data_IF_831410451239
#
_entry.id   IF_831410451239
#
_cell.length_a   1.000
_cell.length_b   1.000
_cell.length_c   1.000
_cell.angle_alpha   90.00
_cell.angle_beta   90.00
_cell.angle_gamma   90.00
#
_symmetry.space_group_name_H-M   'P 1'
#
loop_
_entity.id
_entity.type
_entity.pdbx_description
1 polymer ?
#
# COMPACT_ATOMS: atom_id res chain seq x y z
N UNK A 1 8.70 -21.15 0.06
CA UNK A 1 9.35 -19.88 -0.03
C UNK A 1 7.95 -18.79 -0.03
N UNK A 2 8.32 -18.47 1.31
CA UNK A 2 7.22 -17.46 1.34
C UNK A 2 7.31 -15.96 1.06
N UNK A 3 6.49 -15.80 -0.12
CA UNK A 3 6.59 -14.42 -0.60
C UNK A 3 5.43 -13.99 0.00
N UNK A 4 6.10 -13.27 1.30
CA UNK A 4 5.36 -12.13 1.98
C UNK A 4 4.48 -11.23 1.75
N UNK A 5 3.30 -11.42 1.56
CA UNK A 5 3.00 -10.24 -0.08
C UNK A 5 2.86 -8.62 0.83
N UNK A 6 4.02 -8.09 0.47
CA UNK A 6 4.49 -6.51 0.67
C UNK A 6 3.53 -5.48 0.15
N UNK A 7 2.63 -4.65 1.23
CA UNK A 7 1.74 -3.91 0.36
C UNK A 7 2.28 -2.19 0.48
N UNK A 8 2.00 -1.70 -0.07
CA UNK A 8 2.26 0.05 -0.36
C UNK A 8 0.89 0.69 0.75
N UNK A 9 1.23 1.28 1.85
CA UNK A 9 0.66 2.40 2.60
C UNK A 9 0.63 3.29 2.09
N UNK A 10 -0.96 3.36 1.82
CA UNK A 10 -0.91 5.06 1.46
C UNK A 10 -2.18 5.63 2.20
N UNK A 11 -1.94 6.65 2.58
CA UNK A 11 -3.53 7.44 3.42
C UNK A 11 -3.85 8.13 2.82
N UNK A 12 -5.17 8.39 2.45
CA UNK A 12 -6.10 9.07 1.72
C UNK A 12 -6.01 10.90 2.79
N UNK A 13 -5.54 12.07 1.60
CA UNK A 13 -5.26 13.64 2.81
C UNK A 13 -7.16 14.19 3.14
N UNK A 14 -7.82 13.34 2.22
CA UNK A 14 -9.42 14.02 2.21
C UNK A 14 -9.86 13.31 3.27
N UNK A 15 -9.80 11.66 3.55
CA UNK A 15 -10.93 11.62 4.51
C UNK A 15 -9.69 11.04 5.61
N UNK A 16 -8.45 11.10 5.76
CA UNK A 16 -7.42 10.34 6.81
C UNK A 16 -7.68 9.12 6.60
N UNK A 17 -7.96 8.12 5.67
CA UNK A 17 -7.82 6.56 5.74
C UNK A 17 -6.83 5.87 5.48
N UNK A 18 -6.46 4.93 6.25
CA UNK A 18 -5.43 4.36 5.48
C UNK A 18 -6.10 3.20 4.97
N UNK A 19 -4.83 2.96 3.46
CA UNK A 19 -5.16 1.59 2.37
C UNK A 19 -4.32 1.41 2.07
N UNK A 20 -3.93 -0.09 2.23
CA UNK A 20 -3.10 -1.04 1.72
C UNK A 20 -3.41 -1.36 0.39
N UNK A 21 -2.13 -0.98 -0.14
CA UNK A 21 -2.30 -1.93 -1.54
C UNK A 21 -1.11 -2.99 -1.94
N UNK A 22 -1.72 -3.72 -2.35
CA UNK A 22 -0.52 -5.32 -2.89
C UNK A 22 0.33 -4.49 -3.97
N UNK A 23 1.83 -5.04 -3.56
CA UNK A 23 2.64 -4.59 -4.39
C UNK A 23 2.85 -5.38 -5.01
N UNK A 24 2.87 -5.69 -6.62
CA UNK A 24 3.19 -6.48 -7.63
C UNK A 24 4.61 -6.81 -7.57
N UNK A 25 4.47 -8.20 -7.28
CA UNK A 25 6.17 -8.86 -6.78
C UNK A 25 7.29 -8.89 -8.27
N UNK A 26 6.53 -8.99 -9.43
CA UNK A 26 7.50 -8.83 -10.44
C UNK A 26 7.55 -7.21 -11.33
N UNK A 27 6.95 -6.65 -10.47
CA UNK A 27 7.06 -5.25 -11.26
C UNK A 27 6.59 -3.95 -10.11
N UNK A 28 7.23 -3.75 -9.06
CA UNK A 28 7.08 -2.92 -7.34
C UNK A 28 7.11 -1.67 -7.92
N UNK A 29 7.19 -1.28 -9.14
CA UNK A 29 7.26 0.25 -9.78
C UNK A 29 5.78 0.62 -10.75
N UNK A 30 5.59 -0.76 -11.05
CA UNK A 30 4.32 -0.50 -11.61
C UNK A 30 2.83 -0.93 -10.82
N UNK A 31 3.22 -0.93 -9.53
CA UNK A 31 2.21 -0.93 -8.69
C UNK A 31 1.25 0.04 -8.75
N UNK A 32 -0.01 0.03 -9.20
CA UNK A 32 -0.83 1.25 -9.40
C UNK A 32 -0.82 1.77 -7.97
N UNK A 33 -1.41 3.14 -7.76
CA UNK A 33 -1.72 3.92 -6.45
C UNK A 33 -3.04 3.74 -6.18
N UNK A 34 -3.54 3.29 -5.24
CA UNK A 34 -5.04 3.20 -4.64
C UNK A 34 -5.76 4.52 -4.77
N UNK A 35 -7.05 4.36 -5.29
CA UNK A 35 -7.84 5.86 -5.18
C UNK A 35 -8.86 5.68 -4.33
N UNK A 36 -9.17 6.88 -3.09
CA UNK A 36 -10.30 6.96 -2.43
C UNK A 36 -11.36 7.69 -2.70
N UNK A 37 -11.28 9.28 -1.84
CA UNK A 37 -12.23 10.04 -2.05
C UNK A 37 -12.23 11.13 -3.23
N UNK A 38 -10.87 11.27 -4.02
CA UNK A 38 -10.66 11.88 -4.92
C UNK A 38 -9.80 11.05 -5.66
N UNK A 39 -8.51 11.30 -6.12
CA UNK A 39 -8.01 10.67 -6.99
C UNK A 39 -6.14 9.57 -6.53
N UNK A 40 -5.40 9.51 -7.23
CA UNK A 40 -4.19 8.71 -7.04
C UNK A 40 -3.47 10.01 -6.11
N UNK A 41 -3.78 11.47 -6.40
CA UNK A 41 -2.75 12.41 -5.63
C UNK A 41 -3.14 12.48 -4.85
N UNK A 42 -4.31 12.60 -4.27
CA UNK A 42 -5.04 12.88 -2.55
C UNK A 42 -4.15 11.62 -1.72
N UNK A 43 -3.53 10.61 -2.75
CA UNK A 43 -3.22 9.06 -1.76
C UNK A 43 -1.41 9.71 -1.16
N UNK A 44 -1.22 9.47 0.16
CA UNK A 44 -0.03 9.67 0.70
C UNK A 44 0.81 8.66 0.58
N UNK A 45 1.65 8.26 0.01
CA UNK A 45 2.66 7.37 0.29
C UNK A 45 3.22 7.25 2.08
N UNK A 46 2.86 6.36 2.68
CA UNK A 46 3.28 6.38 3.92
C UNK A 46 4.13 5.28 4.09
N UNK A 47 4.61 4.51 3.23
CA UNK A 47 5.76 3.14 3.48
C UNK A 47 5.69 2.23 2.84
N UNK A 48 6.25 0.62 2.79
CA UNK A 48 6.10 -0.34 2.55
C UNK A 48 5.53 -0.95 3.98
N UNK A 49 4.46 -1.77 3.98
CA UNK A 49 3.81 -2.61 4.99
C UNK A 49 4.23 -3.91 4.88
N UNK A 50 5.17 -4.73 5.57
CA UNK A 50 5.71 -6.30 5.34
C UNK A 50 4.67 -6.50 6.18
N UNK A 51 4.06 -7.91 5.56
CA UNK A 51 3.26 -8.17 6.57
C UNK A 51 4.57 -9.57 7.14
N UNK A 52 4.92 -9.10 7.81
CA UNK A 52 6.05 -9.66 9.15
C UNK A 52 4.87 -10.59 9.87
N UNK A 53 4.60 -11.79 9.99
CA UNK A 53 3.93 -11.71 11.10
C UNK A 53 4.17 -11.72 12.13
N UNK A 54 3.56 -10.97 12.83
CA UNK A 54 3.37 -10.70 14.44
C UNK A 54 2.80 -12.45 14.76
N UNK A 55 3.55 -13.37 15.10
CA UNK A 55 3.06 -14.60 15.51
C UNK A 55 4.09 -14.83 16.66
N UNK A 56 4.09 -13.86 17.67
CA UNK A 56 4.51 -14.63 19.38
C UNK A 56 3.55 -14.11 20.10
#
# INVERSE_FOLDING_TARGET
>A
MATSPSHYKYQCRICQKEHLQPVLADAPEKTPIPRCCGGDRDMAYKGHHNETQDQE
#
